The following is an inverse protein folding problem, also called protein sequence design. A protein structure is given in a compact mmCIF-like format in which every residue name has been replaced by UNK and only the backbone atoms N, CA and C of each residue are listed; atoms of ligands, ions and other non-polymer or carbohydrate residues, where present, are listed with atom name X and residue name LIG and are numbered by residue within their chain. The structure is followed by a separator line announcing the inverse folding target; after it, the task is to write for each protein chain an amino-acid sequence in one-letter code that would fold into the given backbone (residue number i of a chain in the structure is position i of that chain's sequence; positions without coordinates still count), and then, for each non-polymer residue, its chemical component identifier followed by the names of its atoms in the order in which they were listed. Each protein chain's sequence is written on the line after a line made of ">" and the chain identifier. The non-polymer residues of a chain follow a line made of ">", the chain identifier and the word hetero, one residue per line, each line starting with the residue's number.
data_IF_458393852137
#
_entry.id   IF_458393852137
#
_cell.length_a   1.000
_cell.length_b   1.000
_cell.length_c   1.000
_cell.angle_alpha   90.00
_cell.angle_beta   90.00
_cell.angle_gamma   90.00
#
_symmetry.space_group_name_H-M   'P 1'
#
loop_
_entity.id
_entity.type
_entity.pdbx_description
1 polymer ?
#
# COMPACT_ATOMS: atom_id res chain seq x y z
N UNK A 1 10.76 -10.63 -25.42
CA UNK A 1 10.68 -10.85 -25.96
C UNK A 1 10.54 -11.84 -26.10
N UNK A 2 10.64 -11.55 -25.84
CA UNK A 2 10.29 -12.24 -25.37
C UNK A 2 10.49 -12.45 -25.27
N UNK A 3 10.61 -12.76 -24.74
CA UNK A 3 10.11 -13.08 -25.07
C UNK A 3 9.78 -13.50 -25.20
N UNK A 4 10.50 -13.39 -24.83
CA UNK A 4 9.60 -13.95 -24.90
C UNK A 4 9.29 -14.12 -24.95
N UNK A 5 9.70 -14.04 -24.97
CA UNK A 5 8.80 -14.08 -25.38
C UNK A 5 8.38 -14.61 -25.18
N UNK A 6 9.23 -13.28 -25.79
CA UNK A 6 8.54 -13.89 -26.25
C UNK A 6 6.93 -14.72 -25.55
N UNK A 7 6.60 -14.97 -26.00
CA UNK A 7 6.12 -15.74 -25.44
C UNK A 7 5.67 -15.40 -23.98
N UNK A 8 6.51 -14.37 -23.35
CA UNK A 8 6.46 -14.43 -22.12
C UNK A 8 5.05 -14.40 -21.69
N UNK A 9 4.15 -15.01 -20.57
CA UNK A 9 2.70 -15.04 -20.07
C UNK A 9 2.99 -12.99 -19.75
N UNK A 10 1.87 -12.33 -20.20
CA UNK A 10 1.47 -11.07 -19.00
C UNK A 10 1.79 -11.31 -17.61
N UNK A 11 2.56 -10.35 -17.02
CA UNK A 11 2.69 -9.99 -15.13
C UNK A 11 1.36 -10.32 -14.96
N UNK A 12 1.32 -11.34 -13.96
CA UNK A 12 0.22 -11.52 -12.86
C UNK A 12 -0.51 -9.88 -12.67
N UNK A 13 -2.21 -9.73 -13.09
CA UNK A 13 -2.40 -8.40 -12.56
C UNK A 13 -3.23 -8.60 -11.13
N UNK A 14 -2.38 -7.81 -10.39
CA UNK A 14 -3.00 -7.76 -8.40
C UNK A 14 -3.92 -6.81 -8.60
N UNK A 15 -4.77 -7.17 -6.99
CA UNK A 15 -6.13 -5.99 -7.05
C UNK A 15 -5.94 -6.26 -5.25
N UNK A 16 -6.42 -5.21 -4.89
CA UNK A 16 -6.19 -5.59 -3.09
C UNK A 16 -7.62 -4.77 -2.97
N UNK A 17 -8.47 -5.37 -1.86
CA UNK A 17 -9.60 -4.69 -1.21
C UNK A 17 -9.47 -4.34 0.12
N UNK A 18 -9.85 -3.27 0.26
CA UNK A 18 -9.22 -2.70 2.02
C UNK A 18 -10.70 -2.41 2.49
N UNK A 19 -11.25 -3.22 3.72
CA UNK A 19 -12.41 -3.11 4.35
C UNK A 19 -12.43 -2.01 5.23
N UNK A 20 -13.69 -1.48 5.63
CA UNK A 20 -13.67 -0.98 6.98
C UNK A 20 -13.08 -1.52 7.79
N UNK A 21 -13.68 -0.58 9.30
CA UNK A 21 -13.00 -1.40 10.80
C UNK A 21 -12.71 0.09 11.45
N UNK A 22 -12.35 1.23 10.72
CA UNK A 22 -12.26 2.57 11.82
C UNK A 22 -10.42 2.56 11.56
N UNK A 23 -9.97 3.21 12.88
CA UNK A 23 -9.07 3.62 13.16
C UNK A 23 -8.03 1.99 13.04
N UNK A 24 -8.56 1.30 13.88
CA UNK A 24 -8.33 -0.37 14.44
C UNK A 24 -8.10 -1.24 12.90
N UNK A 25 -9.12 -1.43 11.94
CA UNK A 25 -8.91 -1.77 11.14
C UNK A 25 -8.13 -0.93 10.07
N UNK A 26 -7.56 0.19 10.10
CA UNK A 26 -6.96 1.09 9.33
C UNK A 26 -5.21 0.68 9.63
N UNK A 27 -5.31 0.61 10.93
CA UNK A 27 -3.94 -0.20 11.54
C UNK A 27 -3.58 -1.37 11.38
N UNK A 28 -4.42 -2.42 11.34
CA UNK A 28 -3.99 -3.41 11.06
C UNK A 28 -4.03 -4.05 9.81
N UNK A 29 -4.62 -3.12 8.68
CA UNK A 29 -4.76 -3.66 7.00
C UNK A 29 -2.71 -2.86 7.13
N UNK A 30 -2.20 -1.79 7.48
CA UNK A 30 -0.96 -1.17 7.14
C UNK A 30 -0.41 -2.22 7.43
N UNK A 31 -0.55 -3.05 8.73
CA UNK A 31 0.78 -4.48 9.24
C UNK A 31 0.65 -5.32 8.19
N UNK A 32 -0.96 -5.43 7.77
CA UNK A 32 -0.96 -6.68 6.94
C UNK A 32 -0.58 -6.38 5.14
N UNK A 33 -0.44 -5.45 4.90
CA UNK A 33 0.03 -4.91 3.49
C UNK A 33 1.56 -4.83 4.13
N UNK A 34 2.28 -4.78 4.64
CA UNK A 34 3.78 -4.44 4.99
C UNK A 34 4.02 -6.23 4.83
N UNK A 35 3.51 -7.48 5.50
CA UNK A 35 3.50 -8.48 5.97
C UNK A 35 3.31 -9.19 4.28
N UNK A 36 2.70 -8.59 3.29
CA UNK A 36 2.20 -9.36 1.93
C UNK A 36 3.24 -8.75 1.03
N UNK A 37 3.85 -7.95 1.16
CA UNK A 37 4.86 -7.12 0.65
C UNK A 37 6.12 -7.83 0.72
N UNK A 38 6.25 -7.94 2.34
CA UNK A 38 7.67 -8.62 2.63
C UNK A 38 7.85 -10.20 2.32
N UNK A 39 6.41 -11.04 2.14
CA UNK A 39 6.54 -12.23 1.69
C UNK A 39 6.29 -12.47 0.11
N UNK A 40 5.49 -11.45 -0.35
CA UNK A 40 5.61 -11.69 -2.13
C UNK A 40 6.33 -10.63 -2.82
N UNK A 41 6.85 -9.77 -2.38
CA UNK A 41 7.58 -8.79 -3.43
C UNK A 41 7.44 -8.20 -4.22
N UNK A 42 6.09 -7.81 -3.50
CA UNK A 42 5.48 -6.44 -4.53
C UNK A 42 5.06 -5.40 -3.79
N UNK A 43 5.23 -4.16 -4.03
CA UNK A 43 4.79 -3.17 -3.67
C UNK A 43 3.04 -2.96 -3.45
N UNK A 44 2.17 -2.69 -2.37
CA UNK A 44 1.25 -2.58 -2.41
C UNK A 44 0.85 -1.30 -3.32
N UNK A 45 1.11 -0.18 -3.40
CA UNK A 45 1.10 1.10 -4.10
C UNK A 45 1.21 0.55 -5.48
N UNK A 46 1.38 -0.13 -6.12
CA UNK A 46 2.10 -0.31 -7.50
C UNK A 46 0.93 -1.49 -8.49
N UNK A 47 0.19 -1.92 -7.32
CA UNK A 47 -1.64 -2.97 -7.92
C UNK A 47 -1.77 -2.12 -8.57
N UNK A 48 -2.96 -3.25 -9.26
CA UNK A 48 -3.36 -2.49 -10.56
C UNK A 48 -4.67 -1.79 -10.22
N UNK A 49 -5.57 -2.72 -9.24
CA UNK A 49 -7.08 -2.08 -9.01
C UNK A 49 -6.49 -2.16 -7.51
N UNK A 50 -7.14 -0.97 -6.95
CA UNK A 50 -7.27 -0.97 -5.12
C UNK A 50 -8.82 -0.76 -5.09
N UNK A 51 -9.54 -1.08 -4.72
CA UNK A 51 -11.12 -1.04 -3.85
C UNK A 51 -10.99 -0.78 -2.37
N UNK A 52 -11.89 0.39 -1.88
CA UNK A 52 -11.59 0.43 -0.66
C UNK A 52 -13.02 0.74 0.15
N UNK A 53 -13.13 0.88 1.54
CA UNK A 53 -13.99 1.23 2.13
C UNK A 53 -14.05 1.52 3.39
N UNK A 54 -14.94 3.19 3.63
CA UNK A 54 -14.95 3.34 5.03
C UNK A 54 -12.63 3.83 4.91
N UNK A 55 -12.59 3.29 6.38
CA UNK A 55 -10.70 3.57 6.73
C UNK A 55 -10.05 3.02 5.62
N UNK A 56 -10.62 1.70 4.84
CA UNK A 56 -9.78 1.58 3.21
C UNK A 56 -9.61 2.24 2.55
N UNK A 57 -10.96 3.17 2.28
CA UNK A 57 -10.99 3.81 0.85
C UNK A 57 -9.76 5.01 1.27
N UNK A 58 -9.52 5.93 2.71
CA UNK A 58 -8.47 6.56 2.84
C UNK A 58 -7.26 5.60 2.48
N UNK A 59 -7.06 4.61 3.06
CA UNK A 59 -5.61 3.89 2.43
C UNK A 59 -5.40 3.77 1.18
N UNK A 60 -6.52 3.33 0.43
CA UNK A 60 -6.71 3.17 -0.59
C UNK A 60 -6.66 4.72 -1.64
N UNK A 61 -7.01 5.52 -1.25
CA UNK A 61 -6.36 6.69 -1.93
C UNK A 61 -5.37 7.29 -1.65
N UNK A 62 -4.54 6.96 -0.77
CA UNK A 62 -3.17 7.03 -0.27
C UNK A 62 -2.04 6.65 -1.07
N UNK A 63 -2.40 5.17 -0.91
CA UNK A 63 -1.92 3.74 -1.96
C UNK A 63 -2.07 4.35 -3.63
N UNK A 64 -2.96 4.74 -3.98
CA UNK A 64 -3.01 5.40 -5.21
C UNK A 64 -2.18 6.49 -5.70
N UNK A 65 -1.77 7.29 -4.77
CA UNK A 65 -1.31 8.29 -4.99
C UNK A 65 0.60 8.01 -4.59
N UNK A 66 0.66 7.31 -4.78
CA UNK A 66 2.05 6.58 -4.86
C UNK A 66 2.55 6.37 -3.31
N UNK A 67 1.76 6.50 -2.15
CA UNK A 67 2.18 6.53 -0.62
C UNK A 67 2.62 5.39 -0.35
N UNK A 68 3.63 4.70 0.16
CA UNK A 68 3.82 3.05 0.20
C UNK A 68 3.35 2.79 1.84
N UNK A 69 3.61 1.68 1.99
CA UNK A 69 2.74 0.97 3.14
C UNK A 69 3.69 1.49 4.18
N UNK A 70 5.01 1.11 4.04
CA UNK A 70 5.96 1.69 5.02
C UNK A 70 6.06 3.47 5.60
N UNK A 71 5.29 4.14 4.66
CA UNK A 71 5.08 5.72 4.66
C UNK A 71 3.96 5.72 5.75
N UNK A 72 3.03 4.91 5.57
CA UNK A 72 1.64 4.51 6.65
C UNK A 72 1.91 4.14 7.70
N UNK A 73 3.09 3.12 7.60
CA UNK A 73 3.03 2.66 9.21
C UNK A 73 4.00 3.64 9.87
N UNK A 74 4.77 4.74 9.34
CA UNK A 74 5.74 5.38 9.89
C UNK A 74 5.01 6.73 10.59
N UNK A 75 4.03 7.03 9.66
CA UNK A 75 2.62 7.87 10.03
C UNK A 75 1.84 7.80 11.31
N UNK A 76 1.40 6.27 10.72
CA UNK A 76 0.88 5.30 12.13
C UNK A 76 1.36 5.42 13.51
N UNK A 77 2.55 5.49 13.53
CA UNK A 77 3.13 5.07 14.88
C UNK A 77 4.15 6.56 15.56
N UNK A 78 3.35 7.64 14.61
CA UNK A 78 4.08 9.12 15.26
C UNK A 78 5.45 9.30 14.75
N UNK A 79 6.25 8.06 13.79
CA UNK A 79 7.66 8.56 13.33
C UNK A 79 7.48 9.67 11.93
N UNK A 80 8.81 10.56 11.76
CA UNK A 80 8.68 11.35 11.24
C UNK A 80 8.93 10.12 10.10
N UNK A 81 8.45 11.02 8.44
CA UNK A 81 8.35 10.11 7.17
C UNK A 81 9.65 10.03 6.70
N UNK A 82 10.27 8.85 6.46
CA UNK A 82 12.04 9.36 5.78
C UNK A 82 11.43 9.24 4.14
N UNK A 83 11.13 8.46 3.81
CA UNK A 83 10.80 8.75 1.59
C UNK A 83 9.64 8.84 1.55
N UNK A 84 9.33 9.05 0.09
CA UNK A 84 8.38 8.88 -0.65
C UNK A 84 7.26 10.42 -0.88
N UNK A 85 6.21 10.16 -0.91
CA UNK A 85 5.52 11.64 -1.09
C UNK A 85 5.59 12.55 0.41
N UNK A 86 5.74 11.44 0.81
CA UNK A 86 5.00 12.05 2.77
C UNK A 86 6.24 12.93 3.48
N UNK A 87 7.49 12.26 3.25
CA UNK A 87 8.69 12.31 3.45
C UNK A 87 8.74 13.67 3.80
N UNK A 88 9.15 13.91 5.27
CA UNK A 88 9.42 14.78 6.27
C UNK A 88 8.42 15.37 6.84
N UNK A 89 7.18 14.22 6.89
CA UNK A 89 5.90 14.84 7.41
C UNK A 89 5.61 14.25 8.90
N UNK A 90 5.18 14.52 9.88
CA UNK A 90 4.92 13.51 11.32
C UNK A 90 3.68 14.23 11.82
N UNK A 91 2.78 13.80 12.14
CA UNK A 91 1.50 13.95 12.71
C UNK A 91 1.84 14.89 13.65
N UNK A 92 1.17 15.67 13.67
CA UNK A 92 1.30 16.66 14.61
C UNK A 92 -0.34 17.20 15.17
N UNK A 93 -1.00 15.99 15.96
CA UNK A 93 -2.35 16.51 16.33
C UNK A 93 -3.00 17.78 16.72
#
# INVERSE_FOLDING_TARGET
>A
MSAAGANCAPAPRRGIVLGGGGVLGGTWAIGALIALEQTHGFAAKDVDVIVGTSAGSVLGALLGCGVSAEELRQHNNEEVVTAGPLAGYRWDP
#
